data_IF_125863008610
#
_entry.id   IF_125863008610
#
_cell.length_a   1.000
_cell.length_b   1.000
_cell.length_c   1.000
_cell.angle_alpha   90.00
_cell.angle_beta   90.00
_cell.angle_gamma   90.00
#
_symmetry.space_group_name_H-M   'P 1'
#
loop_
_entity.id
_entity.type
_entity.pdbx_description
1 polymer ?
#
# COMPACT_ATOMS: atom_id res chain seq x y z
N UNK A 1 1.70 -20.42 11.58
CA UNK A 1 1.86 -19.49 12.71
C UNK A 1 2.72 -18.50 12.68
N UNK A 2 2.29 -17.21 13.28
CA UNK A 2 3.37 -15.93 12.57
C UNK A 2 4.58 -16.44 13.82
N UNK A 3 5.79 -16.38 13.02
CA UNK A 3 7.05 -16.30 14.16
C UNK A 3 7.14 -14.96 14.69
N UNK A 4 7.80 -14.74 16.16
CA UNK A 4 7.92 -13.56 16.86
C UNK A 4 8.96 -12.87 16.14
N UNK A 5 8.97 -11.90 15.99
CA UNK A 5 10.18 -10.66 15.79
C UNK A 5 11.29 -11.14 15.94
N UNK A 6 12.38 -10.90 15.40
CA UNK A 6 13.38 -11.22 15.49
C UNK A 6 14.04 -10.19 16.97
N UNK A 7 14.58 -10.70 17.93
CA UNK A 7 15.14 -9.22 18.97
C UNK A 7 15.82 -7.98 18.34
N UNK A 8 16.85 -8.66 17.24
CA UNK A 8 17.19 -7.65 16.88
C UNK A 8 16.70 -6.59 15.87
N UNK A 9 15.44 -6.64 14.99
CA UNK A 9 14.31 -6.49 14.30
C UNK A 9 13.82 -5.07 15.36
N UNK A 10 13.09 -5.91 16.70
CA UNK A 10 12.42 -4.99 17.48
C UNK A 10 13.29 -3.70 18.20
N UNK A 11 14.14 -4.19 18.69
CA UNK A 11 15.54 -2.92 18.66
C UNK A 11 15.67 -2.16 17.86
N UNK A 12 16.19 -2.17 16.62
CA UNK A 12 16.06 -1.32 15.38
C UNK A 12 15.00 -0.39 15.18
N UNK A 13 13.77 -1.26 15.44
CA UNK A 13 12.38 -0.45 15.55
C UNK A 13 12.35 0.37 16.36
N UNK A 14 12.70 0.29 17.57
CA UNK A 14 12.52 0.93 18.70
C UNK A 14 13.63 2.07 18.49
N UNK A 15 14.87 1.68 18.53
CA UNK A 15 15.73 2.70 18.15
C UNK A 15 14.79 3.92 16.47
N UNK A 16 14.85 3.60 15.74
CA UNK A 16 14.46 4.49 14.53
C UNK A 16 13.30 5.29 15.46
N UNK A 17 12.11 4.52 16.34
CA UNK A 17 11.17 5.76 17.06
C UNK A 17 11.71 6.77 17.93
N UNK A 18 12.51 6.22 18.71
CA UNK A 18 13.35 6.80 19.97
C UNK A 18 13.54 8.21 19.53
N UNK A 19 14.96 8.20 18.09
CA UNK A 19 15.68 8.73 17.70
C UNK A 19 15.35 10.21 16.95
N UNK A 20 14.02 9.47 16.59
CA UNK A 20 13.20 10.47 15.93
C UNK A 20 12.23 11.51 16.57
N UNK A 21 12.65 12.94 16.45
CA UNK A 21 11.80 14.17 17.02
C UNK A 21 10.10 14.20 17.28
N UNK A 22 9.61 14.69 18.57
CA UNK A 22 8.28 14.84 18.72
C UNK A 22 7.69 15.54 17.50
N UNK A 23 6.47 15.63 16.76
CA UNK A 23 5.81 15.81 15.74
C UNK A 23 4.14 16.05 15.80
N UNK A 24 3.63 16.80 15.37
CA UNK A 24 2.64 17.54 15.62
C UNK A 24 1.35 16.75 14.76
N UNK A 25 2.02 15.28 13.73
CA UNK A 25 1.78 14.88 13.00
C UNK A 25 1.79 13.20 13.48
N UNK A 26 0.64 12.19 13.35
CA UNK A 26 1.13 10.81 13.08
C UNK A 26 1.88 10.24 12.06
N UNK A 27 3.26 10.58 12.35
CA UNK A 27 4.25 9.68 11.64
C UNK A 27 4.38 8.25 11.37
N UNK A 28 3.90 7.93 9.97
CA UNK A 28 4.71 6.58 9.32
C UNK A 28 5.67 5.96 9.77
N UNK A 29 5.91 4.70 10.36
CA UNK A 29 7.65 4.16 9.92
C UNK A 29 7.27 3.48 8.90
N UNK A 30 8.61 3.63 7.90
CA UNK A 30 8.88 3.42 7.00
C UNK A 30 10.45 2.44 6.80
N UNK A 31 10.63 1.44 6.26
CA UNK A 31 12.07 0.91 5.59
C UNK A 31 11.82 1.62 3.85
N UNK A 32 13.11 1.56 4.15
CA UNK A 32 13.84 2.29 2.63
C UNK A 32 15.13 1.32 2.35
N UNK A 33 14.83 0.52 1.37
CA UNK A 33 15.75 -0.81 0.43
C UNK A 33 16.63 -0.22 -0.81
N UNK A 34 17.35 -0.15 -0.48
CA UNK A 34 18.87 -0.09 -1.61
C UNK A 34 18.71 -1.69 -2.22
N UNK A 35 18.75 -1.51 -3.40
CA UNK A 35 18.98 -2.89 -4.31
C UNK A 35 20.48 -2.47 -5.15
N UNK A 36 20.99 -3.70 -5.12
CA UNK A 36 22.57 -3.75 -6.11
C UNK A 36 22.33 -5.10 -6.89
N UNK A 37 23.19 -5.19 -7.74
CA UNK A 37 23.36 -6.26 -8.81
C UNK A 37 22.03 -6.47 -9.68
N UNK A 38 20.60 -5.68 -9.61
CA UNK A 38 19.66 -5.95 -10.09
C UNK A 38 19.57 -4.83 -11.74
N UNK A 39 19.50 -5.59 -12.78
CA UNK A 39 19.03 -4.47 -14.04
C UNK A 39 17.38 -4.35 -13.98
N UNK A 40 16.82 -3.09 -13.31
CA UNK A 40 15.73 -2.44 -13.58
C UNK A 40 15.10 -2.13 -14.59
N UNK A 41 15.60 -2.02 -15.88
CA UNK A 41 15.43 -1.90 -17.39
C UNK A 41 14.20 -3.04 -17.59
N UNK A 42 14.35 -4.01 -17.28
CA UNK A 42 14.00 -5.31 -17.65
C UNK A 42 12.60 -5.31 -16.42
N UNK A 43 11.29 -4.92 -17.13
CA UNK A 43 10.45 -5.36 -15.92
C UNK A 43 9.92 -6.05 -15.23
N UNK A 44 10.53 -7.83 -15.41
CA UNK A 44 10.58 -8.47 -14.73
C UNK A 44 11.31 -8.12 -13.43
N UNK A 45 12.35 -7.66 -13.70
CA UNK A 45 13.35 -7.48 -12.11
C UNK A 45 12.58 -6.69 -11.10
N UNK A 46 11.68 -5.74 -11.81
CA UNK A 46 10.87 -4.21 -10.74
C UNK A 46 9.85 -5.09 -9.83
N UNK A 47 10.43 -4.57 -8.67
CA UNK A 47 9.56 -5.12 -7.55
C UNK A 47 8.26 -4.09 -7.57
N UNK A 48 7.24 -5.04 -8.00
CA UNK A 48 5.70 -4.25 -7.96
C UNK A 48 4.73 -4.87 -6.92
N UNK A 49 4.78 -5.58 -6.15
CA UNK A 49 4.17 -6.25 -4.87
C UNK A 49 3.36 -5.38 -3.86
N UNK A 50 2.35 -6.29 -3.93
CA UNK A 50 1.16 -5.60 -2.87
C UNK A 50 1.12 -6.61 -1.61
N UNK A 51 1.73 -5.91 -0.59
CA UNK A 51 1.87 -7.17 0.74
C UNK A 51 0.87 -6.66 1.82
N UNK A 52 -0.20 -7.67 2.06
CA UNK A 52 -1.09 -7.58 2.99
C UNK A 52 -0.01 -7.84 4.39
N UNK A 53 -0.01 -6.83 5.49
CA UNK A 53 0.86 -6.31 6.61
C UNK A 53 -0.02 -7.13 7.88
N UNK A 54 0.21 -8.05 8.33
CA UNK A 54 -0.66 -9.35 9.49
C UNK A 54 -0.89 -8.02 10.92
N UNK A 55 -0.38 -6.84 11.16
CA UNK A 55 -0.88 -6.34 12.53
C UNK A 55 -1.22 -5.24 11.59
N UNK A 56 -1.87 -4.99 10.34
CA UNK A 56 -2.43 -3.63 9.66
C UNK A 56 -1.25 -2.62 9.37
N UNK A 57 -1.77 -1.74 8.75
CA UNK A 57 -0.93 -0.07 8.58
C UNK A 57 -0.99 1.03 9.60
N UNK A 58 -1.70 1.04 10.97
CA UNK A 58 -1.92 1.75 11.98
C UNK A 58 -2.45 2.91 11.65
N UNK A 59 -3.48 3.13 10.27
CA UNK A 59 -3.79 3.92 9.77
C UNK A 59 -5.22 3.77 8.95
N UNK A 60 -5.82 4.61 9.40
CA UNK A 60 -7.07 4.01 8.31
C UNK A 60 -7.19 4.33 7.33
N UNK A 61 -7.34 3.24 6.42
CA UNK A 61 -7.45 3.12 4.78
C UNK A 61 -8.83 3.42 4.16
N UNK A 62 -8.90 4.55 3.42
CA UNK A 62 -10.36 4.82 3.05
C UNK A 62 -10.12 3.97 1.85
N UNK A 63 -11.34 3.17 1.21
CA UNK A 63 -11.73 2.42 -0.05
C UNK A 63 -13.10 3.13 -0.59
N UNK A 64 -12.76 3.44 -2.22
CA UNK A 64 -13.82 3.46 -2.36
C UNK A 64 -14.59 2.32 -3.69
N UNK A 65 -15.65 1.99 -3.85
CA UNK A 65 -16.01 1.71 -4.45
C UNK A 65 -16.98 1.94 -5.66
N UNK A 66 -16.56 1.26 -7.39
CA UNK A 66 -17.74 1.62 -8.04
C UNK A 66 -18.36 -0.04 -8.25
N UNK A 67 -19.95 0.65 -7.82
CA UNK A 67 -20.49 -0.73 -8.10
C UNK A 67 -22.21 -0.47 -8.42
N UNK A 68 -23.12 -1.02 -9.04
CA UNK A 68 -24.14 -1.17 -9.27
C UNK A 68 -25.18 -2.10 -8.17
N UNK A 69 -26.61 -1.53 -7.94
CA UNK A 69 -27.51 -2.76 -7.43
C UNK A 69 -26.76 -3.42 -6.16
N UNK A 70 -27.21 -4.63 -6.09
CA UNK A 70 -26.49 -5.60 -5.05
C UNK A 70 -25.15 -5.42 -4.83
N UNK A 71 -24.15 -4.75 -5.58
CA UNK A 71 -22.90 -4.96 -4.87
C UNK A 71 -22.55 -3.47 -4.32
N UNK A 72 -23.38 -2.53 -4.19
CA UNK A 72 -23.31 -0.91 -4.04
C UNK A 72 -24.22 -0.97 -2.55
N UNK A 73 -25.07 -2.54 -2.27
CA UNK A 73 -25.86 -2.29 -1.07
C UNK A 73 -24.63 -3.66 -0.49
N UNK A 74 -24.15 -4.67 -0.58
CA UNK A 74 -23.09 -5.81 0.12
C UNK A 74 -21.70 -4.50 0.43
N UNK A 75 -21.52 -3.69 0.09
CA UNK A 75 -20.80 -2.62 0.24
C UNK A 75 -20.93 -1.17 1.13
N UNK A 76 -22.17 -1.47 1.10
CA UNK A 76 -22.19 -0.34 1.69
C UNK A 76 -21.84 -0.23 3.46
N UNK A 77 -21.59 -1.27 3.91
CA UNK A 77 -21.13 -1.41 5.40
C UNK A 77 -19.89 -1.33 5.17
N UNK A 78 -18.74 -1.39 4.06
CA UNK A 78 -17.37 -1.79 4.17
C UNK A 78 -16.27 -0.83 3.94
N UNK A 79 -17.54 -0.44 2.51
CA UNK A 79 -17.01 0.64 1.97
C UNK A 79 -17.17 2.55 2.22
N UNK A 80 -16.02 3.00 2.77
CA UNK A 80 -15.99 4.62 2.94
C UNK A 80 -16.89 5.92 1.78
N UNK A 81 -16.92 5.05 0.54
CA UNK A 81 -17.79 5.34 -0.52
C UNK A 81 -18.14 4.98 -1.36
N UNK A 82 -19.33 4.71 -1.99
CA UNK A 82 -19.75 4.28 -2.89
C UNK A 82 -20.22 5.26 -4.43
N UNK A 83 -20.16 4.90 -5.28
CA UNK A 83 -19.82 5.80 -6.72
C UNK A 83 -20.60 4.75 -7.62
N UNK A 84 -22.07 5.38 -7.99
CA UNK A 84 -23.04 4.84 -9.15
C UNK A 84 -22.32 4.71 -10.63
N UNK A 85 -22.81 3.70 -11.37
CA UNK A 85 -22.11 3.99 -12.87
C UNK A 85 -22.33 5.61 -13.30
N UNK A 86 -23.97 5.66 -12.95
CA UNK A 86 -24.22 7.15 -13.47
C UNK A 86 -23.39 8.43 -13.21
N UNK A 87 -22.69 8.57 -11.86
CA UNK A 87 -22.40 9.47 -11.12
C UNK A 87 -20.66 9.51 -11.20
N UNK A 88 -20.40 8.42 -12.52
CA UNK A 88 -18.48 8.24 -13.29
C UNK A 88 -18.67 9.22 -14.35
N UNK A 89 -20.10 9.75 -14.63
CA UNK A 89 -19.74 10.65 -16.29
C UNK A 89 -19.41 12.24 -15.34
N UNK A 90 -20.11 12.35 -13.87
CA UNK A 90 -20.09 13.56 -13.41
C UNK A 90 -18.68 13.73 -13.12
N UNK A 91 -18.61 12.90 -12.54
CA UNK A 91 -16.51 13.03 -11.67
C UNK A 91 -15.43 12.96 -13.02
N UNK A 92 -15.86 12.57 -14.11
CA UNK A 92 -15.10 12.70 -15.85
C UNK A 92 -15.24 13.92 -16.32
N UNK A 93 -16.37 14.63 -16.12
CA UNK A 93 -16.18 16.25 -16.95
C UNK A 93 -15.36 17.04 -15.99
N UNK A 94 -15.06 16.40 -14.14
CA UNK A 94 -14.75 17.86 -13.81
C UNK A 94 -13.56 17.18 -13.32
N UNK A 95 -12.23 17.28 -14.02
CA UNK A 95 -10.64 17.07 -13.90
C UNK A 95 -10.57 17.49 -12.46
N UNK A 96 -11.00 18.48 -11.78
CA UNK A 96 -10.87 19.02 -10.36
C UNK A 96 -11.28 17.44 -8.98
N UNK A 97 -12.78 17.50 -9.88
CA UNK A 97 -13.08 16.48 -8.67
C UNK A 97 -13.12 15.08 -8.35
N UNK A 98 -12.53 14.98 -10.05
CA UNK A 98 -11.59 13.42 -10.09
C UNK A 98 -9.77 13.32 -9.52
N UNK A 99 -9.63 14.38 -9.31
CA UNK A 99 -8.59 14.41 -7.86
C UNK A 99 -8.73 14.33 -7.11
N UNK A 100 -9.79 15.44 -6.34
CA UNK A 100 -9.68 15.11 -5.16
C UNK A 100 -10.18 13.72 -4.64
N UNK A 101 -10.99 12.90 -5.43
CA UNK A 101 -11.46 11.81 -5.21
C UNK A 101 -10.24 10.64 -5.65
N UNK A 102 -9.68 11.20 -6.19
CA UNK A 102 -8.56 10.34 -6.71
C UNK A 102 -7.17 10.34 -5.60
N UNK A 103 -7.59 11.61 -4.49
CA UNK A 103 -6.44 12.04 -3.72
C UNK A 103 -6.91 11.62 -1.96
N UNK A 104 -8.13 11.96 -1.63
CA UNK A 104 -8.95 11.03 -1.00
C UNK A 104 -8.98 9.70 -0.24
N UNK A 105 -8.66 8.98 -1.24
CA UNK A 105 -9.35 7.47 -0.98
C UNK A 105 -7.47 6.82 -1.38
N UNK A 106 -7.36 5.99 -0.73
CA UNK A 106 -6.25 4.97 -1.03
C UNK A 106 -6.18 4.29 -1.96
N UNK A 107 -7.19 3.41 -1.90
CA UNK A 107 -7.95 1.90 -2.95
C UNK A 107 -9.01 2.34 -3.37
N UNK A 108 -8.95 1.49 -4.81
CA UNK A 108 -10.42 1.44 -5.49
C UNK A 108 -10.64 0.72 -5.68
N UNK A 109 -11.96 -0.10 -5.95
CA UNK A 109 -12.85 -1.22 -6.36
C UNK A 109 -13.87 -1.28 -7.19
N UNK A 110 -13.91 -1.92 -8.20
CA UNK A 110 -15.09 -1.96 -9.31
C UNK A 110 -15.35 -3.03 -10.20
N UNK A 111 -16.84 -2.72 -9.89
CA UNK A 111 -17.27 -3.81 -10.98
C UNK A 111 -16.93 -4.77 -12.17
N UNK A 112 -16.46 -5.44 -12.50
CA UNK A 112 -15.57 -5.88 -13.80
C UNK A 112 -16.54 -5.27 -15.20
N UNK A 113 -17.47 -5.39 -15.11
CA UNK A 113 -18.22 -4.79 -16.55
C UNK A 113 -18.05 -3.12 -16.17
N UNK A 114 -17.56 -2.52 -14.99
CA UNK A 114 -17.50 -0.80 -15.17
C UNK A 114 -16.04 -0.39 -15.26
N UNK A 115 -15.28 -2.03 -15.43
CA UNK A 115 -13.94 -1.20 -15.75
C UNK A 115 -13.57 -0.26 -17.12
N UNK A 116 -13.97 -1.07 -18.12
CA UNK A 116 -13.49 -0.31 -19.82
C UNK A 116 -13.89 1.35 -19.14
N UNK A 117 -15.25 1.59 -18.76
CA UNK A 117 -15.82 2.78 -18.34
C UNK A 117 -14.78 3.57 -17.45
N UNK A 118 -14.58 2.88 -16.60
CA UNK A 118 -13.70 3.52 -15.79
C UNK A 118 -12.08 3.89 -15.92
N UNK A 119 -11.82 3.01 -17.22
CA UNK A 119 -10.44 3.29 -17.70
C UNK A 119 -10.43 4.09 -18.50
N UNK A 120 -11.63 4.54 -19.27
CA UNK A 120 -11.47 5.71 -20.11
C UNK A 120 -11.56 7.02 -20.00
N UNK A 121 -12.68 7.05 -18.97
CA UNK A 121 -12.81 8.29 -18.24
C UNK A 121 -11.92 8.78 -16.95
N UNK A 122 -11.98 8.05 -15.90
CA UNK A 122 -10.67 7.93 -14.84
C UNK A 122 -9.22 7.60 -15.03
N UNK A 123 -9.08 6.94 -16.42
CA UNK A 123 -7.93 6.16 -16.32
C UNK A 123 -6.65 7.54 -16.03
N UNK A 124 -6.87 8.43 -16.87
CA UNK A 124 -5.86 9.68 -16.78
C UNK A 124 -5.63 10.35 -15.84
N UNK A 125 -6.53 10.20 -14.39
CA UNK A 125 -6.27 10.57 -13.34
C UNK A 125 -5.89 9.10 -12.26
N UNK A 126 -6.40 8.25 -12.52
CA UNK A 126 -6.24 7.28 -11.47
C UNK A 126 -4.71 6.17 -11.75
N UNK A 127 -4.73 6.35 -13.24
CA UNK A 127 -3.50 5.52 -13.86
C UNK A 127 -2.12 6.14 -13.24
N UNK A 128 -1.84 7.28 -13.46
CA UNK A 128 -0.19 7.78 -13.17
C UNK A 128 -0.16 7.94 -11.71
N UNK A 129 -1.28 7.68 -10.15
CA UNK A 129 -1.41 7.92 -9.16
C UNK A 129 -1.18 5.98 -8.87
N UNK A 130 -1.48 5.23 -9.70
CA UNK A 130 -1.39 3.68 -9.52
C UNK A 130 -2.26 3.46 -8.51
N UNK A 131 -3.92 3.84 -9.08
CA UNK A 131 -4.90 3.88 -8.12
C UNK A 131 -5.70 3.31 -9.09
N UNK A 132 -5.50 2.66 -9.82
CA UNK A 132 -6.76 1.70 -11.10
C UNK A 132 -7.37 0.94 -9.80
N UNK A 133 -8.85 1.13 -10.01
CA UNK A 133 -9.63 0.09 -9.74
C UNK A 133 -9.15 -1.35 -9.11
N UNK A 134 -9.53 -2.31 -8.70
CA UNK A 134 -9.74 -3.46 -8.38
C UNK A 134 -10.43 -4.49 -8.95
N UNK A 135 -10.89 -5.22 -9.90
CA UNK A 135 -12.40 -5.81 -10.52
C UNK A 135 -12.58 -6.74 -9.60
N UNK A 136 -13.76 -6.92 -9.37
CA UNK A 136 -14.51 -7.83 -8.80
C UNK A 136 -15.30 -8.79 -9.39
N UNK A 137 -15.80 -9.73 -9.39
CA UNK A 137 -16.92 -10.21 -10.01
C UNK A 137 -18.13 -10.09 -9.96
N UNK A 138 -19.33 -9.71 -10.80
CA UNK A 138 -20.40 -9.32 -10.31
C UNK A 138 -21.19 -10.69 -9.45
N UNK A 139 -21.92 -10.16 -8.64
CA UNK A 139 -22.22 -10.71 -7.13
C UNK A 139 -21.57 -11.32 -6.38
N UNK A 140 -20.53 -10.86 -6.35
CA UNK A 140 -19.16 -11.28 -5.58
C UNK A 140 -19.22 -10.58 -4.25
N UNK A 141 -18.69 -11.05 -3.00
CA UNK A 141 -18.68 -10.03 -1.61
C UNK A 141 -17.53 -9.60 -1.60
N UNK A 142 -17.48 -7.51 -1.83
CA UNK A 142 -16.68 -7.29 -1.79
C UNK A 142 -15.69 -6.96 -0.45
N UNK A 143 -16.57 -7.26 1.11
CA UNK A 143 -16.22 -6.92 2.40
C UNK A 143 -14.75 -8.18 2.32
N UNK A 144 -14.43 -9.05 1.73
CA UNK A 144 -13.26 -9.75 1.86
C UNK A 144 -12.18 -9.04 1.12
N UNK A 145 -12.18 -8.15 0.16
CA UNK A 145 -11.04 -7.94 -0.66
C UNK A 145 -11.15 -6.72 -0.19
N UNK A 146 -12.12 -5.74 0.80
CA UNK A 146 -11.67 -4.14 1.39
C UNK A 146 -11.29 -4.43 2.19
N UNK A 147 -11.64 -5.45 3.24
CA UNK A 147 -10.53 -5.60 4.30
C UNK A 147 -9.65 -6.10 4.41
N UNK A 148 -9.01 -6.90 3.37
CA UNK A 148 -7.53 -7.14 2.96
C UNK A 148 -6.54 -5.87 2.30
N UNK A 149 -7.35 -4.75 1.91
CA UNK A 149 -6.54 -3.91 0.89
C UNK A 149 -6.16 -2.80 2.39
N UNK A 150 -7.29 -2.99 3.63
CA UNK A 150 -7.20 -1.71 4.30
C UNK A 150 -5.53 -1.84 5.30
N UNK A 151 -5.08 -3.57 5.07
CA UNK A 151 -4.07 -3.79 5.68
C UNK A 151 -2.99 -3.90 4.61
N UNK A 152 -3.30 -3.48 3.28
CA UNK A 152 -2.17 -3.84 2.14
C UNK A 152 -1.21 -2.49 2.08
N UNK A 153 0.10 -3.01 1.63
CA UNK A 153 0.69 -1.66 1.46
C UNK A 153 1.60 -2.41 0.40
N UNK A 154 1.75 -1.61 -0.75
CA UNK A 154 2.15 -1.65 -2.22
C UNK A 154 3.86 -0.95 -1.90
N UNK A 155 4.78 -1.96 -2.44
CA UNK A 155 5.82 -2.36 -2.50
C UNK A 155 6.33 -1.58 -4.06
N UNK A 156 6.98 -0.80 -4.51
CA UNK A 156 7.56 -0.44 -5.90
C UNK A 156 8.63 -0.45 -6.09
N UNK A 157 9.70 -0.73 -6.28
CA UNK A 157 10.90 -0.28 -6.85
C UNK A 157 10.63 0.76 -8.10
N UNK A 158 9.84 0.77 -9.26
CA UNK A 158 9.68 0.86 -10.85
C UNK A 158 11.26 0.79 -11.02
N UNK A 159 11.39 2.09 -11.67
CA UNK A 159 13.15 1.99 -12.28
C UNK A 159 14.22 2.58 -11.02
N UNK A 160 13.96 2.47 -10.21
CA UNK A 160 14.93 2.94 -9.66
C UNK A 160 15.62 1.96 -8.31
N UNK A 161 16.78 2.15 -7.82
CA UNK A 161 17.10 1.11 -7.13
C UNK A 161 17.30 0.87 -5.71
N UNK A 162 16.50 2.41 -5.30
CA UNK A 162 16.24 2.07 -4.04
C UNK A 162 14.75 2.86 -3.86
N UNK A 163 14.23 1.90 -2.94
CA UNK A 163 12.11 2.29 -2.88
C UNK A 163 11.84 2.07 -1.28
N UNK A 164 10.78 2.52 -1.20
CA UNK A 164 9.98 2.78 0.50
C UNK A 164 9.18 2.00 0.50
N UNK A 165 8.97 1.88 1.86
CA UNK A 165 7.25 1.09 2.20
C UNK A 165 6.96 1.10 3.78
N UNK A 166 5.87 2.16 3.79
CA UNK A 166 5.34 2.06 4.92
C UNK A 166 5.06 0.10 5.97
N UNK A 167 5.42 0.81 6.51
CA UNK A 167 5.54 -0.98 7.76
C UNK A 167 4.52 -0.71 9.00
N UNK A 168 3.83 0.77 9.34
CA UNK A 168 2.84 0.99 10.06
C UNK A 168 3.04 2.48 10.64
N UNK A 169 2.38 2.78 11.48
CA UNK A 169 2.59 4.36 12.09
C UNK A 169 3.28 3.99 13.24
N UNK A 170 3.79 5.26 14.04
CA UNK A 170 4.37 5.81 15.65
C UNK A 170 3.63 5.34 16.08
N UNK A 171 2.66 5.13 16.45
CA UNK A 171 1.49 4.79 17.44
C UNK A 171 1.82 3.31 17.92
N UNK A 172 1.88 2.59 17.04
CA UNK A 172 1.98 1.01 17.28
C UNK A 172 2.97 0.70 18.38
N UNK A 173 2.70 -0.53 18.42
CA UNK A 173 3.57 -1.39 19.17
C UNK A 173 5.07 -1.45 18.60
N UNK A 174 6.22 -1.72 18.83
CA UNK A 174 7.35 -1.82 17.94
C UNK A 174 7.56 -3.31 17.86
N UNK A 175 6.61 -4.28 18.48
CA UNK A 175 7.05 -5.66 17.99
C UNK A 175 5.99 -5.46 17.27
N UNK A 176 5.09 -5.45 16.61
CA UNK A 176 3.66 -5.28 15.43
C UNK A 176 4.43 -4.99 14.25
N UNK A 177 5.31 -3.82 14.56
CA UNK A 177 6.06 -2.89 13.65
C UNK A 177 7.30 -3.76 13.04
N UNK A 178 7.86 -4.53 14.07
CA UNK A 178 9.12 -5.46 13.86
C UNK A 178 8.29 -6.77 12.94
N UNK A 179 7.11 -7.04 13.42
CA UNK A 179 6.62 -8.69 12.47
C UNK A 179 5.98 -8.05 10.93
N UNK A 180 5.37 -6.65 10.87
CA UNK A 180 5.06 -6.60 9.74
C UNK A 180 6.11 -6.45 8.82
N UNK A 181 8.00 -5.47 9.49
CA UNK A 181 9.16 -5.47 8.53
C UNK A 181 9.56 -6.84 8.24
N UNK A 182 9.54 -7.69 8.97
CA UNK A 182 9.87 -8.98 9.04
C UNK A 182 9.42 -9.99 7.99
N UNK A 183 8.01 -9.45 7.87
CA UNK A 183 6.91 -10.27 6.96
C UNK A 183 6.77 -9.14 5.66
N UNK A 184 7.28 -7.74 5.70
CA UNK A 184 7.48 -7.38 4.46
C UNK A 184 9.08 -7.90 3.53
N UNK A 185 9.67 -7.99 4.38
CA UNK A 185 11.29 -8.32 3.79
C UNK A 185 11.12 -9.70 3.57
N UNK A 186 10.51 -10.57 3.88
CA UNK A 186 10.45 -11.88 3.65
C UNK A 186 9.80 -11.78 1.98
N UNK A 187 8.88 -11.01 1.77
CA UNK A 187 8.37 -11.09 0.48
C UNK A 187 9.18 -10.40 -0.50
N UNK A 188 9.48 -9.39 -0.32
CA UNK A 188 10.50 -8.53 -0.79
C UNK A 188 12.15 -9.84 -1.65
N UNK A 189 12.46 -10.66 -0.69
CA UNK A 189 13.37 -11.57 -0.79
C UNK A 189 13.22 -12.34 -1.46
N UNK A 190 11.73 -13.18 -1.41
CA UNK A 190 11.40 -13.84 -2.16
C UNK A 190 11.18 -13.79 -3.42
N UNK A 191 11.56 -11.99 -4.19
CA UNK A 191 11.25 -11.48 -5.40
C UNK A 191 12.63 -11.12 -6.08
N UNK A 192 13.36 -11.10 -5.45
CA UNK A 192 14.73 -10.59 -5.87
C UNK A 192 15.49 -12.35 -6.15
N UNK A 193 16.05 -12.49 -7.16
CA UNK A 193 16.37 -13.42 -7.97
C UNK A 193 17.88 -14.45 -7.48
N UNK A 194 18.84 -13.33 -6.69
CA UNK A 194 19.79 -13.68 -5.40
C UNK A 194 19.47 -13.30 -3.96
N UNK A 195 18.21 -13.19 -3.45
CA UNK A 195 17.20 -12.55 -2.43
C UNK A 195 18.31 -11.47 -1.70
N UNK A 196 19.20 -11.98 -0.39
CA UNK A 196 19.70 -11.02 -0.12
C UNK A 196 20.96 -10.57 -0.36
N UNK A 197 21.41 -11.29 -1.02
CA UNK A 197 22.49 -10.75 -2.08
C UNK A 197 22.23 -9.46 -3.55
N UNK A 198 20.98 -9.62 -3.32
CA UNK A 198 20.14 -8.50 -4.30
C UNK A 198 20.08 -6.41 -3.49
N UNK A 199 20.11 -7.00 -1.88
CA UNK A 199 20.09 -6.12 -1.09
C UNK A 199 21.71 -5.31 -0.59
N UNK A 200 21.60 -4.45 -1.12
CA UNK A 200 23.05 -3.31 -0.91
C UNK A 200 23.11 -2.94 0.86
N UNK A 201 22.31 -1.99 1.41
CA UNK A 201 21.52 -1.94 2.70
C UNK A 201 19.85 -1.76 2.69
N UNK A 202 19.20 -1.47 4.15
CA UNK A 202 18.67 -1.43 4.40
C UNK A 202 17.77 -0.48 5.71
N UNK A 203 17.20 0.52 5.79
CA UNK A 203 17.00 1.18 7.31
C UNK A 203 15.42 1.21 7.19
N UNK A 204 15.47 1.47 8.07
CA UNK A 204 14.06 1.41 9.12
C UNK A 204 14.07 2.84 9.53
N UNK A 205 13.14 4.22 9.50
CA UNK A 205 13.50 5.46 10.10
C UNK A 205 11.51 5.76 9.74
N UNK A 206 10.94 6.75 10.91
CA UNK A 206 10.25 7.50 10.71
C UNK A 206 10.39 8.78 9.74
N UNK A 207 8.70 9.04 8.86
CA UNK A 207 8.76 10.03 7.85
C UNK A 207 9.93 11.22 7.76
N UNK A 208 9.83 11.63 9.41
CA UNK A 208 10.54 13.31 9.39
C UNK A 208 11.95 12.47 10.19
N UNK A 209 12.13 11.15 10.54
CA UNK A 209 13.76 11.00 11.75
C UNK A 209 14.67 10.56 10.81
N UNK A 210 15.67 10.22 11.74
CA UNK A 210 17.03 9.89 11.07
C UNK A 210 16.65 8.09 11.11
N UNK A 211 17.51 8.18 10.09
CA UNK A 211 17.33 6.30 9.59
C UNK A 211 18.41 5.46 9.67
N UNK A 212 18.11 4.54 11.04
CA UNK A 212 18.76 2.88 11.39
C UNK A 212 19.06 2.08 10.58
N UNK A 213 20.27 1.84 10.34
CA UNK A 213 20.30 1.02 9.36
C UNK A 213 20.11 -0.73 10.08
N UNK A 214 18.94 -1.30 9.46
CA UNK A 214 18.41 -2.75 9.63
C UNK A 214 19.72 -4.22 8.78
N UNK A 215 19.50 -3.39 7.94
CA UNK A 215 20.42 -4.73 6.61
C UNK A 215 22.12 -3.78 6.27
#
# INVERSE_FOLDING_TARGET
MPRTAEKKTIDTVRKAIESAPERKFKESVEIAINLRDVDLSVPKNRIDEEVVLPKGRGRGIRVCVFGSGEMAVKARNVADLIIQPQEIESFAGDKKKARELATSFDFFVAEAPLMPVIGKRLGVVLGPRGKMPRPIPPGADPANLINAMRSTVRVRSRDKRTFHAAIGTRDMAPEDLAENLDFLMRRVLGKLERGRFNIQSAFVKTTMGPAVRYL
#
